data_IF_303952561369
#
_entry.id   IF_303952561369
#
_cell.length_a   1.000
_cell.length_b   1.000
_cell.length_c   1.000
_cell.angle_alpha   90.00
_cell.angle_beta   90.00
_cell.angle_gamma   90.00
#
_symmetry.space_group_name_H-M   'P 1'
#
loop_
_entity.id
_entity.type
_entity.pdbx_description
1 polymer ?
#
# COMPACT_ATOMS: atom_id res chain seq x y z
N UNK A 1 -8.56 32.98 -10.66
CA UNK A 1 -7.84 32.34 -11.23
C UNK A 1 -8.93 31.02 -11.79
N UNK A 2 -9.06 30.65 -13.20
CA UNK A 2 -9.90 29.43 -13.87
C UNK A 2 -9.10 28.72 -13.27
N UNK A 3 -10.27 27.64 -12.51
CA UNK A 3 -10.19 26.07 -12.67
C UNK A 3 -10.17 25.81 -14.16
N UNK A 4 -8.78 25.06 -14.19
CA UNK A 4 -9.09 23.94 -15.74
C UNK A 4 -9.62 22.70 -15.81
N UNK A 5 -10.48 22.77 -16.08
CA UNK A 5 -11.61 21.98 -15.65
C UNK A 5 -11.24 20.95 -16.64
N UNK A 6 -10.64 19.70 -15.81
CA UNK A 6 -10.64 17.96 -16.36
C UNK A 6 -11.36 17.24 -17.33
N UNK A 7 -10.70 17.25 -18.47
CA UNK A 7 -11.50 16.60 -19.39
C UNK A 7 -10.72 15.26 -19.89
N UNK A 8 -11.49 13.89 -19.83
CA UNK A 8 -11.04 12.82 -19.96
C UNK A 8 -12.07 12.03 -21.04
N UNK A 9 -11.36 11.08 -21.93
CA UNK A 9 -12.11 10.68 -22.85
C UNK A 9 -12.24 9.05 -22.71
N UNK A 10 -13.60 8.48 -22.08
CA UNK A 10 -13.75 7.69 -21.39
C UNK A 10 -14.78 6.61 -22.36
N UNK A 11 -14.32 5.40 -22.90
CA UNK A 11 -14.72 4.47 -24.24
C UNK A 11 -15.25 5.56 -25.54
N UNK A 12 -14.94 6.26 -25.45
CA UNK A 12 -15.10 7.06 -26.88
C UNK A 12 -16.16 8.42 -26.50
N UNK A 13 -16.34 8.82 -25.10
CA UNK A 13 -17.04 9.72 -25.18
C UNK A 13 -16.62 10.90 -24.04
N UNK A 14 -16.82 12.09 -24.27
CA UNK A 14 -15.13 13.67 -23.49
C UNK A 14 -16.52 13.10 -22.09
N UNK A 15 -15.71 12.84 -20.96
CA UNK A 15 -16.34 13.67 -19.76
C UNK A 15 -15.66 14.60 -18.78
N UNK A 16 -16.24 15.33 -18.13
CA UNK A 16 -15.76 16.60 -17.75
C UNK A 16 -16.48 16.78 -16.38
N UNK A 17 -17.37 15.87 -15.48
CA UNK A 17 -17.52 15.68 -14.30
C UNK A 17 -16.84 15.18 -13.98
N UNK A 18 -16.25 15.80 -12.83
CA UNK A 18 -15.04 15.75 -11.39
C UNK A 18 -15.18 14.44 -11.04
N UNK A 19 -16.42 14.44 -10.33
CA UNK A 19 -16.78 13.52 -9.94
C UNK A 19 -16.72 11.65 -10.85
N UNK A 20 -17.40 11.52 -11.58
CA UNK A 20 -17.36 11.02 -12.55
C UNK A 20 -15.92 10.30 -13.49
N UNK A 21 -15.25 11.79 -13.72
CA UNK A 21 -13.38 11.24 -14.41
C UNK A 21 -12.62 10.56 -13.07
N UNK A 22 -12.81 11.11 -11.52
CA UNK A 22 -12.69 10.52 -10.04
C UNK A 22 -12.81 9.14 -10.44
N UNK A 23 -13.88 8.80 -10.38
CA UNK A 23 -14.36 7.22 -10.46
C UNK A 23 -14.05 6.30 -11.27
N UNK A 24 -13.77 6.66 -12.95
CA UNK A 24 -13.12 6.16 -13.90
C UNK A 24 -11.43 6.05 -13.97
N UNK A 25 -10.80 7.06 -12.76
CA UNK A 25 -9.18 7.02 -12.75
C UNK A 25 -9.19 6.46 -11.48
N UNK A 26 -9.71 5.87 -10.73
CA UNK A 26 -10.17 4.86 -9.34
C UNK A 26 -10.33 3.62 -9.95
N UNK A 27 -10.71 3.25 -10.93
CA UNK A 27 -11.68 2.27 -11.16
C UNK A 27 -10.41 1.77 -12.35
N UNK A 28 -9.61 2.26 -13.10
CA UNK A 28 -8.73 2.32 -13.99
C UNK A 28 -7.41 1.56 -13.26
N UNK A 29 -7.03 2.43 -12.06
CA UNK A 29 -5.55 2.18 -11.37
C UNK A 29 -5.90 1.03 -10.97
N UNK A 30 -7.12 0.76 -10.39
CA UNK A 30 -6.87 -0.41 -9.49
C UNK A 30 -7.41 -1.43 -10.35
N UNK A 31 -7.53 -1.72 -11.34
CA UNK A 31 -7.70 -2.91 -12.67
C UNK A 31 -6.72 -3.14 -13.03
N UNK A 32 -5.75 -2.33 -12.93
CA UNK A 32 -4.60 -2.45 -14.23
C UNK A 32 -4.24 -4.02 -14.34
N UNK A 33 -3.67 -4.23 -12.81
CA UNK A 33 -3.29 -5.56 -13.11
C UNK A 33 -3.96 -6.95 -13.71
N UNK A 34 -5.54 -6.73 -13.24
CA UNK A 34 -6.16 -7.79 -13.66
C UNK A 34 -6.57 -7.98 -15.48
N UNK A 35 -6.87 -6.43 -15.84
CA UNK A 35 -6.79 -6.25 -17.33
C UNK A 35 -5.70 -6.47 -17.94
N UNK A 36 -4.43 -6.13 -17.58
CA UNK A 36 -3.22 -6.98 -18.07
C UNK A 36 -3.38 -8.69 -18.34
N UNK A 37 -3.41 -9.26 -16.94
CA UNK A 37 -3.63 -10.32 -17.23
C UNK A 37 -4.56 -11.63 -18.05
N UNK A 38 -5.70 -10.64 -17.99
CA UNK A 38 -7.28 -10.96 -19.02
C UNK A 38 -6.40 -11.02 -20.82
N UNK A 39 -5.77 -9.46 -20.86
CA UNK A 39 -5.54 -9.63 -22.55
C UNK A 39 -4.39 -9.94 -22.49
N UNK A 40 -3.70 -10.41 -22.00
CA UNK A 40 -2.42 -11.12 -22.22
C UNK A 40 -2.02 -12.86 -21.29
N UNK A 41 -3.54 -13.63 -21.47
CA UNK A 41 -3.02 -14.96 -20.76
C UNK A 41 -2.39 -16.00 -21.37
N UNK A 42 -1.21 -15.80 -19.99
CA UNK A 42 0.45 -16.51 -20.44
C UNK A 42 0.23 -17.49 -21.14
N UNK A 43 0.75 -17.82 -22.25
CA UNK A 43 1.66 -18.85 -22.29
C UNK A 43 2.05 -19.80 -20.97
N UNK A 44 2.31 -21.16 -20.46
CA UNK A 44 2.07 -22.01 -19.81
C UNK A 44 3.54 -21.74 -20.23
N UNK A 45 4.54 -20.70 -19.31
CA UNK A 45 5.70 -21.18 -18.99
C UNK A 45 5.87 -21.64 -17.61
N UNK A 46 6.17 -22.69 -17.77
CA UNK A 46 6.26 -23.59 -16.42
C UNK A 46 7.41 -22.79 -16.24
N UNK A 47 7.36 -21.72 -14.94
CA UNK A 47 8.35 -21.29 -14.20
C UNK A 47 9.06 -22.78 -13.26
N UNK A 48 9.43 -23.03 -13.64
CA UNK A 48 10.45 -24.48 -13.24
C UNK A 48 11.69 -23.77 -12.57
N UNK A 49 12.33 -22.70 -13.27
CA UNK A 49 13.27 -22.08 -11.69
C UNK A 49 12.24 -21.61 -10.93
N UNK A 50 12.66 -21.97 -9.23
CA UNK A 50 12.14 -21.00 -8.20
C UNK A 50 11.83 -19.47 -8.64
N UNK A 51 10.81 -18.75 -8.53
CA UNK A 51 11.04 -17.26 -8.72
C UNK A 51 12.27 -16.73 -8.19
N UNK A 52 13.11 -15.92 -8.49
CA UNK A 52 14.55 -15.54 -7.91
C UNK A 52 14.27 -14.28 -7.47
N UNK A 53 13.76 -14.24 -6.27
CA UNK A 53 13.13 -13.27 -5.57
C UNK A 53 14.26 -12.44 -5.32
N UNK A 54 15.45 -12.15 -5.72
CA UNK A 54 16.27 -11.53 -5.57
C UNK A 54 17.06 -10.88 -4.75
N UNK A 55 15.96 -11.21 -2.90
CA UNK A 55 16.27 -10.73 -2.19
C UNK A 55 15.76 -11.33 -1.01
N UNK A 56 16.15 -12.30 -0.73
CA UNK A 56 15.94 -13.29 0.62
C UNK A 56 15.82 -12.18 2.03
N UNK A 57 14.73 -11.61 2.32
CA UNK A 57 14.21 -11.09 3.57
C UNK A 57 14.97 -11.77 4.64
N UNK A 58 15.90 -13.06 4.46
CA UNK A 58 16.66 -13.30 5.81
C UNK A 58 17.44 -12.30 5.90
N UNK A 59 18.57 -11.75 5.43
CA UNK A 59 19.43 -11.13 5.34
C UNK A 59 18.97 -9.69 5.85
N UNK A 60 18.05 -9.07 6.23
CA UNK A 60 17.78 -7.83 6.66
C UNK A 60 17.84 -8.05 8.63
N UNK A 61 18.31 -7.13 9.20
CA UNK A 61 18.52 -7.03 10.37
C UNK A 61 17.58 -7.14 11.11
N UNK A 62 17.11 -7.32 12.38
CA UNK A 62 15.90 -7.55 12.91
C UNK A 62 15.75 -6.49 13.50
N UNK A 63 14.77 -5.46 13.82
CA UNK A 63 14.52 -4.46 14.32
C UNK A 63 14.77 -4.57 15.62
N UNK A 64 14.47 -3.77 16.68
CA UNK A 64 14.56 -3.60 18.27
C UNK A 64 13.08 -2.75 18.70
N UNK A 65 12.75 -2.49 19.72
CA UNK A 65 11.84 -2.16 20.43
C UNK A 65 12.17 -0.41 20.71
N UNK A 66 13.23 0.17 20.79
CA UNK A 66 13.83 1.48 21.19
C UNK A 66 14.20 1.92 19.63
N UNK A 67 14.28 1.44 18.62
CA UNK A 67 14.24 2.15 17.24
C UNK A 67 12.84 2.45 16.49
N UNK A 68 11.73 1.55 17.36
CA UNK A 68 10.41 0.84 16.65
C UNK A 68 9.73 2.29 17.61
N UNK A 69 10.24 2.31 18.26
CA UNK A 69 9.83 3.58 19.65
C UNK A 69 9.83 4.91 19.12
N UNK A 70 10.82 4.85 18.64
CA UNK A 70 11.77 6.86 18.14
C UNK A 70 11.23 6.77 16.76
N UNK A 71 10.93 5.65 15.65
CA UNK A 71 10.32 5.89 14.70
C UNK A 71 8.87 6.39 14.67
N UNK A 72 7.73 5.73 15.62
CA UNK A 72 6.65 6.23 16.00
C UNK A 72 7.01 7.68 16.41
N UNK A 73 7.59 7.80 17.14
CA UNK A 73 7.76 9.17 17.85
C UNK A 73 8.24 10.48 17.15
N UNK A 74 8.96 10.19 15.46
CA UNK A 74 9.31 10.83 14.94
C UNK A 74 8.33 11.03 14.15
N UNK A 75 7.31 10.63 13.34
CA UNK A 75 6.50 10.65 12.84
C UNK A 75 5.88 12.03 12.94
N UNK A 76 5.38 12.48 11.84
CA UNK A 76 4.34 13.88 11.79
C UNK A 76 2.85 13.70 12.40
N UNK A 77 2.32 13.97 13.70
CA UNK A 77 1.25 14.41 14.13
C UNK A 77 0.43 14.40 13.49
N UNK A 78 -0.57 13.54 12.72
CA UNK A 78 -1.81 14.12 11.95
C UNK A 78 -2.91 13.21 12.02
N UNK A 79 -3.99 13.85 12.17
CA UNK A 79 -5.59 13.38 12.62
C UNK A 79 -6.01 12.81 11.50
N UNK A 80 -5.80 12.54 10.16
CA UNK A 80 -5.85 11.76 9.30
C UNK A 80 -5.67 10.16 9.30
N UNK A 81 -6.42 9.07 9.12
CA UNK A 81 -5.76 8.02 8.55
C UNK A 81 -6.21 6.95 7.82
N UNK A 82 -5.77 6.20 7.27
CA UNK A 82 -5.73 5.33 6.70
C UNK A 82 -6.80 4.44 6.71
N UNK A 83 -6.60 3.49 5.92
CA UNK A 83 -8.11 2.10 6.11
C UNK A 83 -8.09 1.41 7.24
N UNK A 84 -7.24 2.04 8.01
CA UNK A 84 -6.88 1.58 9.87
C UNK A 84 -8.13 2.50 10.79
N UNK A 85 -8.03 3.17 10.41
CA UNK A 85 -8.50 4.59 11.40
C UNK A 85 -7.68 5.09 12.80
N UNK A 86 -6.19 4.45 12.11
CA UNK A 86 -5.69 4.99 13.31
C UNK A 86 -4.94 6.05 12.38
N UNK A 87 -4.90 7.35 13.10
CA UNK A 87 -3.82 8.50 13.27
C UNK A 87 -2.84 8.43 13.80
N UNK A 88 -1.51 8.74 12.99
CA UNK A 88 -0.43 8.70 13.93
C UNK A 88 -0.21 9.49 15.02
N UNK A 89 -1.65 10.31 15.32
CA UNK A 89 -1.37 11.18 16.21
C UNK A 89 -1.98 10.26 17.62
N UNK A 90 -2.85 9.43 17.37
CA UNK A 90 -2.97 8.10 18.42
C UNK A 90 -2.07 7.02 18.20
N UNK A 91 -1.60 7.10 17.13
CA UNK A 91 -0.07 5.85 17.22
C UNK A 91 0.88 6.04 18.19
N UNK A 92 0.90 7.67 18.51
CA UNK A 92 2.29 8.10 19.14
C UNK A 92 1.59 8.10 20.79
N UNK A 93 0.43 8.10 21.00
CA UNK A 93 -0.26 8.42 22.50
C UNK A 93 -0.26 7.04 22.63
N UNK A 94 -0.58 5.99 22.17
CA UNK A 94 -0.45 4.44 22.16
C UNK A 94 1.28 4.40 22.30
N UNK A 95 2.33 4.53 22.14
CA UNK A 95 3.52 4.08 21.44
C UNK A 95 4.05 3.23 22.48
N UNK A 96 4.14 3.54 23.63
CA UNK A 96 4.84 2.55 24.55
C UNK A 96 3.85 1.04 24.65
N UNK A 97 2.60 0.80 24.91
CA UNK A 97 1.96 -0.38 24.43
C UNK A 97 1.95 -0.96 23.38
N UNK A 98 2.06 -0.25 22.23
CA UNK A 98 2.16 -0.70 20.76
C UNK A 98 3.38 -1.23 20.21
N UNK A 99 5.06 -0.55 20.64
CA UNK A 99 6.04 -0.42 20.69
C UNK A 99 6.37 -2.57 20.76
N UNK A 100 6.45 -2.88 21.33
CA UNK A 100 6.38 -4.16 21.73
C UNK A 100 5.50 -4.72 20.46
N UNK A 101 4.61 -5.46 20.15
CA UNK A 101 3.73 -5.84 19.30
C UNK A 101 4.02 -5.37 17.90
N UNK A 102 4.48 -4.52 17.70
CA UNK A 102 4.69 -3.79 16.21
C UNK A 102 6.26 -4.77 15.52
N UNK A 103 7.38 -4.50 16.98
CA UNK A 103 8.71 -5.21 16.69
C UNK A 103 8.68 -6.73 16.02
N UNK A 104 7.93 -7.23 17.04
CA UNK A 104 7.30 -8.41 17.12
C UNK A 104 6.92 -8.63 15.43
N UNK A 105 5.54 -8.08 15.19
CA UNK A 105 5.61 -8.27 14.30
C UNK A 105 6.43 -7.62 12.65
N UNK A 106 7.22 -6.52 12.92
CA UNK A 106 8.06 -6.65 11.77
C UNK A 106 9.19 -7.95 11.50
N UNK A 107 9.55 -8.27 12.96
CA UNK A 107 10.82 -9.62 13.08
C UNK A 107 10.22 -10.30 12.57
N UNK A 108 8.66 -10.86 12.68
CA UNK A 108 8.56 -12.20 12.24
C UNK A 108 7.86 -12.16 10.40
N UNK A 109 7.40 -10.76 9.96
CA UNK A 109 7.34 -10.44 8.89
C UNK A 109 8.48 -10.77 7.99
N UNK A 110 9.50 -10.11 8.46
CA UNK A 110 10.78 -10.28 7.94
C UNK A 110 11.96 -11.68 8.08
N UNK A 111 11.85 -12.07 8.95
CA UNK A 111 11.89 -13.34 8.99
C UNK A 111 11.35 -14.88 8.27
N UNK A 112 10.07 -14.31 8.42
CA UNK A 112 8.67 -15.42 7.67
C UNK A 112 8.87 -14.92 5.79
N UNK A 113 9.23 -14.46 5.76
CA UNK A 113 8.54 -13.86 4.49
C UNK A 113 7.14 -13.39 4.16
N UNK A 114 6.02 -13.30 5.14
CA UNK A 114 4.87 -13.24 5.52
C UNK A 114 4.64 -12.26 6.12
N UNK A 115 4.12 -11.46 5.18
CA UNK A 115 3.27 -9.66 6.37
C UNK A 115 1.87 -10.37 6.18
N UNK A 116 1.06 -9.36 7.06
CA UNK A 116 -0.16 -9.78 7.50
C UNK A 116 -1.56 -9.06 5.76
N UNK A 117 -1.97 -9.32 6.07
CA UNK A 117 -2.98 -8.73 4.79
C UNK A 117 -3.43 -7.54 5.16
N UNK A 118 -3.76 -7.04 6.41
CA UNK A 118 -4.32 -5.30 6.58
C UNK A 118 -3.12 -4.67 6.26
N UNK A 119 -1.08 -5.28 6.10
CA UNK A 119 -0.53 -4.62 5.57
C UNK A 119 -0.03 -4.62 4.26
N UNK A 120 -1.51 -5.56 3.45
CA UNK A 120 -1.39 -5.41 2.09
C UNK A 120 -2.17 -4.81 1.55
N UNK A 121 -3.18 -3.90 1.61
CA UNK A 121 -4.08 -3.45 1.84
C UNK A 121 -3.78 -1.88 1.17
N UNK A 122 -4.37 -1.37 0.29
CA UNK A 122 -3.65 0.16 -0.39
C UNK A 122 -5.30 0.50 -0.53
N UNK A 123 -5.27 2.27 -0.70
CA UNK A 123 -6.61 2.55 -0.51
C UNK A 123 -5.81 4.44 -1.88
N UNK A 124 -6.59 3.19 -3.11
CA UNK A 124 -6.30 4.56 -4.26
C UNK A 124 -7.45 5.59 -4.34
N UNK A 125 -7.32 6.95 -4.21
CA UNK A 125 -8.26 7.99 -4.44
C UNK A 125 -7.19 9.25 -5.31
N UNK A 126 -7.48 9.26 -6.54
CA UNK A 126 -7.53 10.01 -7.25
C UNK A 126 -7.31 11.66 -7.06
#
# INVERSE_FOLDING_TARGET
AGQEKLNLEIKGKQEDDPYSVANYMNYFFTSIAERTLENNPKLTISFTSEPNTGNDLHFFQHTNPAEVHDIIKSLKPKTSAATDNISTKLLKHCSDSLTTPLTNIINKSLSQGQFPSALKLAKVIP
#
